data_IF_035336298542
#
_entry.id   IF_035336298542
#
_cell.length_a   1.000
_cell.length_b   1.000
_cell.length_c   1.000
_cell.angle_alpha   90.00
_cell.angle_beta   90.00
_cell.angle_gamma   90.00
#
_symmetry.space_group_name_H-M   'P 1'
#
loop_
_entity.id
_entity.type
_entity.pdbx_description
1 polymer ?
#
# COMPACT_ATOMS: atom_id res chain seq x y z
N UNK A 1 -38.66 -7.45 -8.86
CA UNK A 1 -37.17 -7.29 -8.95
C UNK A 1 -36.39 -7.66 -8.07
N UNK A 2 -35.27 -8.75 -8.14
CA UNK A 2 -34.09 -8.97 -7.62
C UNK A 2 -32.58 -8.68 -7.84
N UNK A 3 -31.99 -7.25 -7.24
CA UNK A 3 -31.17 -6.95 -7.67
C UNK A 3 -29.93 -8.26 -7.35
N UNK A 4 -29.82 -8.11 -9.07
CA UNK A 4 -28.44 -9.60 -8.68
C UNK A 4 -27.23 -8.63 -8.27
N UNK A 5 -26.49 -9.09 -7.51
CA UNK A 5 -24.65 -8.66 -6.75
C UNK A 5 -24.27 -9.32 -8.52
N UNK A 6 -23.66 -8.11 -8.58
CA UNK A 6 -22.33 -7.99 -9.93
C UNK A 6 -21.23 -9.13 -9.01
N UNK A 7 -21.19 -10.02 -9.21
CA UNK A 7 -19.62 -10.42 -8.86
C UNK A 7 -19.02 -10.57 -9.89
N UNK A 8 -17.66 -9.64 -9.26
CA UNK A 8 -16.27 -9.34 -10.26
C UNK A 8 -15.28 -10.60 -9.51
N UNK A 9 -15.96 -11.77 -10.74
CA UNK A 9 -15.05 -13.05 -10.28
C UNK A 9 -14.26 -13.06 -11.20
N UNK A 10 -13.38 -12.91 -11.31
CA UNK A 10 -11.94 -13.27 -11.89
C UNK A 10 -12.59 -15.01 -12.78
N UNK A 11 -12.48 -14.98 -13.74
CA UNK A 11 -12.89 -16.88 -13.91
C UNK A 11 -11.50 -17.67 -13.55
N UNK A 12 -11.70 -18.43 -12.54
CA UNK A 12 -10.86 -19.18 -12.02
C UNK A 12 -10.56 -19.13 -10.49
N UNK A 13 -11.13 -18.84 -9.65
CA UNK A 13 -11.35 -18.87 -8.34
C UNK A 13 -11.89 -19.94 -8.18
N UNK A 14 -11.34 -20.36 -6.93
CA UNK A 14 -11.92 -21.64 -6.47
C UNK A 14 -13.06 -20.69 -5.56
N UNK A 15 -14.54 -21.78 -5.36
CA UNK A 15 -15.10 -20.90 -4.01
C UNK A 15 -15.01 -20.91 -2.98
N UNK A 16 -14.24 -21.73 -2.63
CA UNK A 16 -13.58 -21.72 -1.04
C UNK A 16 -12.05 -20.56 -1.29
N UNK A 17 -12.23 -19.97 -2.52
CA UNK A 17 -10.85 -18.96 -2.17
C UNK A 17 -11.61 -17.67 -2.37
N UNK A 18 -12.97 -17.65 -2.96
CA UNK A 18 -13.81 -16.04 -2.40
C UNK A 18 -13.85 -15.69 -1.35
N UNK A 19 -13.33 -14.37 -0.83
CA UNK A 19 -13.64 -13.49 0.44
C UNK A 19 -13.62 -12.32 0.36
N UNK A 20 -14.64 -11.81 1.19
CA UNK A 20 -15.01 -10.62 0.67
C UNK A 20 -14.15 -9.37 1.60
N UNK A 21 -13.04 -8.82 1.00
CA UNK A 21 -11.81 -8.33 1.76
C UNK A 21 -12.46 -6.62 2.22
N UNK A 22 -12.26 -6.49 3.21
CA UNK A 22 -12.51 -4.99 3.86
C UNK A 22 -12.31 -4.33 2.50
N UNK A 23 -12.94 -2.91 2.39
CA UNK A 23 -12.59 -2.08 1.23
C UNK A 23 -11.48 -1.16 1.02
N UNK A 24 -9.91 -1.94 1.90
CA UNK A 24 -8.92 -0.76 1.92
C UNK A 24 -7.50 -1.71 1.46
N UNK A 25 -8.10 -2.04 0.49
CA UNK A 25 -6.89 -2.76 0.01
C UNK A 25 -5.95 -2.03 -0.84
N UNK A 26 -6.42 -0.57 -1.19
CA UNK A 26 -5.17 0.10 -1.72
C UNK A 26 -5.11 1.60 -1.25
N UNK A 27 -4.66 2.30 -0.36
CA UNK A 27 -4.43 3.95 -0.66
C UNK A 27 -4.25 4.66 0.99
N UNK A 28 -5.53 4.48 1.80
CA UNK A 28 -5.54 5.45 2.72
C UNK A 28 -5.02 4.98 4.01
N UNK A 29 -3.66 5.24 4.25
CA UNK A 29 -2.95 4.58 5.94
C UNK A 29 -3.73 5.33 6.83
N UNK A 30 -4.66 6.63 6.58
CA UNK A 30 -6.02 7.02 7.90
C UNK A 30 -6.38 5.75 8.59
N UNK A 31 -7.03 4.98 7.35
CA UNK A 31 -8.03 4.06 8.34
C UNK A 31 -7.37 2.40 9.13
N UNK A 32 -5.73 2.40 9.14
CA UNK A 32 -5.16 1.58 10.33
C UNK A 32 -5.32 1.98 11.57
N UNK A 33 -5.80 1.46 12.59
CA UNK A 33 -5.21 2.13 13.91
C UNK A 33 -4.54 1.14 14.62
N UNK A 34 -3.38 1.51 14.29
CA UNK A 34 -2.18 0.56 14.71
C UNK A 34 -1.54 0.07 15.91
N UNK A 35 -1.71 1.23 17.10
CA UNK A 35 -1.80 1.50 18.56
C UNK A 35 -2.89 0.38 18.70
N UNK A 36 -3.82 0.18 18.40
CA UNK A 36 -4.86 -0.63 19.08
C UNK A 36 -4.75 -2.41 18.70
N UNK A 37 -4.00 -2.44 17.33
CA UNK A 37 -3.34 -3.36 17.08
C UNK A 37 -2.68 -4.47 17.71
N UNK A 38 -1.52 -3.26 17.88
CA UNK A 38 -0.57 -3.40 18.43
C UNK A 38 -0.88 -3.85 19.99
N UNK A 39 -1.88 -3.18 20.64
CA UNK A 39 -1.97 -3.27 22.18
C UNK A 39 -2.82 -5.07 22.00
N UNK A 40 -3.47 -5.57 21.27
CA UNK A 40 -4.55 -6.18 21.13
C UNK A 40 -3.93 -7.75 20.65
N UNK A 41 -2.77 -7.60 20.09
CA UNK A 41 -2.03 -8.62 19.53
C UNK A 41 -0.38 -8.70 19.94
N UNK A 42 0.21 -7.83 20.37
CA UNK A 42 1.28 -7.88 21.08
C UNK A 42 1.74 -9.84 21.82
N UNK A 43 2.90 -9.80 21.27
CA UNK A 43 3.38 -11.16 21.85
C UNK A 43 2.71 -12.43 21.53
N UNK A 44 1.34 -12.32 20.50
CA UNK A 44 1.34 -13.52 19.98
C UNK A 44 1.37 -13.56 18.73
N UNK A 45 1.59 -14.99 17.92
CA UNK A 45 1.87 -15.42 16.44
C UNK A 45 0.58 -14.79 16.06
N UNK A 46 0.67 -14.55 14.33
CA UNK A 46 -0.63 -14.27 13.50
C UNK A 46 -0.08 -14.60 12.44
N UNK A 47 -0.78 -15.52 11.96
CA UNK A 47 -0.84 -15.86 10.51
C UNK A 47 -1.26 -15.03 9.76
N UNK A 48 -0.58 -14.43 8.58
CA UNK A 48 -0.49 -13.77 7.13
C UNK A 48 -0.29 -13.83 6.14
N UNK A 49 -1.05 -13.63 5.22
CA UNK A 49 -0.92 -13.86 3.71
C UNK A 49 0.13 -13.18 3.43
N UNK A 50 1.08 -12.98 2.33
CA UNK A 50 2.03 -12.18 2.31
C UNK A 50 1.54 -11.50 0.54
N UNK A 51 0.91 -10.73 0.49
CA UNK A 51 0.76 -9.46 -1.07
C UNK A 51 1.65 -9.34 -2.01
N UNK A 52 2.84 -8.35 -0.89
CA UNK A 52 3.36 -8.01 -1.79
C UNK A 52 4.94 -7.97 -1.26
N UNK A 53 6.04 -7.97 -1.30
CA UNK A 53 7.34 -7.77 -1.47
C UNK A 53 7.87 -6.45 -1.79
N UNK A 54 8.44 -5.79 -0.79
CA UNK A 54 8.66 -4.35 -0.72
C UNK A 54 10.21 -4.22 -0.85
N UNK A 55 11.01 -4.75 -0.23
CA UNK A 55 12.46 -5.19 0.11
C UNK A 55 12.65 -6.67 1.03
N UNK A 56 13.46 -7.17 1.28
CA UNK A 56 14.20 -8.32 2.40
C UNK A 56 13.39 -8.12 3.67
N UNK A 57 13.27 -6.36 4.13
CA UNK A 57 12.42 -6.57 5.23
C UNK A 57 11.34 -4.98 5.60
N UNK A 58 10.54 -5.52 4.18
CA UNK A 58 9.47 -4.47 4.28
C UNK A 58 8.16 -5.58 3.04
N UNK A 59 7.13 -5.64 3.69
CA UNK A 59 6.60 -6.61 3.43
C UNK A 59 4.97 -6.32 3.31
N UNK A 60 3.99 -6.21 2.75
CA UNK A 60 2.85 -5.61 2.47
C UNK A 60 2.12 -7.58 2.96
N UNK A 61 1.15 -6.89 4.20
CA UNK A 61 0.35 -8.53 4.31
C UNK A 61 -0.87 -8.06 4.31
N UNK A 62 -1.79 -9.49 4.29
CA UNK A 62 -3.01 -9.54 4.95
C UNK A 62 -3.34 -10.63 6.48
N UNK A 63 -3.69 -9.77 7.24
CA UNK A 63 -3.80 -10.42 8.72
C UNK A 63 -4.87 -11.28 8.93
N UNK A 64 -4.62 -12.44 8.84
CA UNK A 64 -5.96 -13.80 9.08
C UNK A 64 -6.49 -13.28 10.95
N UNK A 65 -7.74 -13.42 10.95
CA UNK A 65 -8.87 -14.11 9.80
C UNK A 65 -9.37 -12.76 9.36
N UNK A 66 -9.41 -11.23 9.41
CA UNK A 66 -10.05 -10.57 9.06
C UNK A 66 -9.44 -9.87 7.28
N UNK A 67 -8.46 -10.06 7.41
CA UNK A 67 -7.92 -9.71 5.88
C UNK A 67 -7.65 -8.35 5.84
N UNK A 68 -7.03 -8.13 7.18
CA UNK A 68 -6.52 -6.58 7.52
C UNK A 68 -5.53 -6.14 6.59
N UNK A 69 -5.30 -5.15 5.41
CA UNK A 69 -3.95 -4.95 4.72
C UNK A 69 -2.91 -4.10 5.73
N UNK A 70 -1.79 -4.19 6.12
CA UNK A 70 -0.61 -3.90 6.89
C UNK A 70 0.61 -3.92 6.27
N UNK A 71 1.02 -2.94 6.55
CA UNK A 71 2.39 -3.08 5.85
C UNK A 71 3.56 -3.68 7.38
N UNK A 72 4.02 -4.33 7.50
CA UNK A 72 5.33 -4.90 7.95
C UNK A 72 6.30 -4.70 7.58
N UNK A 73 7.35 -4.35 8.98
CA UNK A 73 8.40 -4.82 9.18
C UNK A 73 9.40 -5.81 10.00
N UNK A 74 10.63 -5.90 9.34
CA UNK A 74 11.00 -6.99 9.96
C UNK A 74 11.92 -6.58 11.38
N UNK A 75 12.00 -6.35 12.61
CA UNK A 75 12.74 -6.10 13.51
C UNK A 75 14.42 -6.12 13.79
N UNK A 76 14.83 -4.89 13.78
CA UNK A 76 16.36 -5.34 13.96
C UNK A 76 17.01 -5.42 12.95
N UNK A 77 16.21 -5.48 11.46
CA UNK A 77 16.82 -5.50 10.34
C UNK A 77 16.92 -4.57 9.24
N UNK A 78 17.49 -4.23 8.57
CA UNK A 78 17.86 -3.28 7.41
C UNK A 78 18.02 -3.74 6.09
N UNK A 79 17.24 -4.28 5.05
CA UNK A 79 17.46 -4.81 3.71
C UNK A 79 17.61 -3.49 2.77
N UNK A 80 18.77 -3.77 1.99
CA UNK A 80 18.57 -3.10 0.63
C UNK A 80 17.68 -2.44 0.20
N UNK A 81 16.91 -1.52 -0.35
CA UNK A 81 16.03 -0.83 -1.08
C UNK A 81 16.10 0.02 -2.09
N UNK A 82 15.51 -0.80 -3.18
CA UNK A 82 15.73 -0.22 -4.47
C UNK A 82 14.94 1.34 -4.44
N UNK A 83 15.90 2.38 -4.77
CA UNK A 83 15.57 3.77 -4.49
C UNK A 83 15.27 4.13 -6.48
N UNK A 84 13.91 5.01 -6.34
CA UNK A 84 13.55 5.60 -7.75
C UNK A 84 14.30 6.77 -7.71
N UNK A 85 15.24 6.44 -9.35
CA UNK A 85 15.88 7.72 -9.49
C UNK A 85 14.76 8.78 -10.47
N UNK A 86 14.24 9.97 -9.47
CA UNK A 86 13.48 10.83 -10.07
C UNK A 86 13.66 11.54 -11.02
N UNK A 87 14.46 11.43 -12.20
CA UNK A 87 14.94 12.81 -12.83
C UNK A 87 13.75 13.91 -12.89
N UNK A 88 14.82 15.13 -12.31
CA UNK A 88 14.09 15.96 -11.97
C UNK A 88 14.04 16.98 -13.43
N UNK A 89 13.18 16.91 -14.61
CA UNK A 89 13.03 17.45 -14.92
C UNK A 89 12.90 19.09 -14.80
N UNK A 90 14.21 19.36 -14.83
CA UNK A 90 14.15 20.61 -14.63
C UNK A 90 13.33 21.51 -15.77
N UNK A 91 11.95 21.80 -15.12
CA UNK A 91 11.38 23.12 -15.59
C UNK A 91 12.02 24.52 -15.73
N UNK A 92 12.59 24.38 -17.11
CA UNK A 92 13.33 25.82 -17.54
C UNK A 92 12.07 26.74 -17.72
N UNK A 93 12.40 27.75 -16.51
CA UNK A 93 11.76 29.12 -16.95
C UNK A 93 12.77 29.91 -17.17
N UNK A 94 12.70 29.72 -18.74
CA UNK A 94 13.37 30.65 -19.69
C UNK A 94 12.28 32.04 -20.42
N UNK A 95 11.74 32.85 -20.44
CA UNK A 95 12.01 33.94 -20.15
C UNK A 95 10.70 35.30 -19.63
N UNK A 96 11.20 36.22 -18.98
CA UNK A 96 10.42 36.90 -18.70
C UNK A 96 11.37 37.86 -18.21
N UNK A 97 12.11 39.05 -18.76
CA UNK A 97 13.06 39.64 -18.38
C UNK A 97 13.41 41.03 -19.19
N UNK A 98 12.30 41.40 -20.05
CA UNK A 98 12.59 42.71 -20.30
C UNK A 98 12.88 43.80 -19.70
N UNK A 99 14.27 43.77 -19.59
CA UNK A 99 14.86 45.23 -18.90
C UNK A 99 15.02 46.32 -20.11
N UNK A 100 14.19 46.98 -19.98
CA UNK A 100 14.74 48.57 -20.30
C UNK A 100 15.87 49.09 -20.56
N UNK A 101 16.70 49.81 -21.66
CA UNK A 101 17.78 50.20 -21.77
C UNK A 101 17.64 51.30 -23.33
N UNK A 102 16.63 52.25 -22.99
CA UNK A 102 17.49 53.38 -23.91
C UNK A 102 16.04 54.59 -23.27
N UNK A 103 17.31 55.59 -22.74
CA UNK A 103 18.20 56.15 -23.09
C UNK A 103 18.61 56.83 -24.74
#
# INVERSE_FOLDING_TARGET
MRERPVLNVLCGAAEASIRNLPPFAVGDPSNLDAMSLLASNKGKPMEAIVEQVRDGSSLRVYLLPEFQFVQVFVAGIQAPSIRLIQNQTTSGSELDGARDKSG
#
